data_IF_552935940421
#
_entry.id   IF_552935940421
#
_cell.length_a   1.000
_cell.length_b   1.000
_cell.length_c   1.000
_cell.angle_alpha   90.00
_cell.angle_beta   90.00
_cell.angle_gamma   90.00
#
_symmetry.space_group_name_H-M   'P 1'
#
loop_
_entity.id
_entity.type
_entity.pdbx_description
1 polymer ?
#
# COMPACT_ATOMS: atom_id res chain seq x y z
N UNK A 1 7.49 -18.36 -14.74
CA UNK A 1 6.22 -17.27 -15.45
C UNK A 1 6.53 -16.25 -16.22
N UNK A 2 5.85 -15.82 -17.07
CA UNK A 2 6.70 -14.45 -17.83
C UNK A 2 6.18 -13.46 -17.24
N UNK A 3 6.97 -12.70 -16.84
CA UNK A 3 6.98 -11.13 -15.39
C UNK A 3 6.85 -9.64 -16.67
N UNK A 4 7.17 -10.44 -17.79
CA UNK A 4 7.70 -8.65 -18.79
C UNK A 4 6.63 -7.85 -18.87
N UNK A 5 4.92 -8.80 -19.33
CA UNK A 5 3.56 -7.98 -19.08
C UNK A 5 3.72 -7.26 -17.80
N UNK A 6 3.38 -8.22 -16.65
CA UNK A 6 3.07 -7.87 -15.63
C UNK A 6 3.76 -6.05 -15.14
N UNK A 7 5.08 -6.16 -15.09
CA UNK A 7 6.55 -5.77 -15.40
C UNK A 7 5.57 -4.25 -16.28
N UNK A 8 5.64 -3.94 -17.10
CA UNK A 8 5.44 -3.19 -18.37
C UNK A 8 3.87 -2.34 -17.38
N UNK A 9 2.86 -3.23 -16.85
CA UNK A 9 2.10 -2.62 -16.27
C UNK A 9 2.48 -1.90 -14.93
N UNK A 10 3.35 -2.31 -14.51
CA UNK A 10 3.52 -1.85 -13.25
C UNK A 10 4.88 -0.64 -13.87
N UNK A 11 5.35 -0.68 -14.77
CA UNK A 11 6.25 0.44 -14.97
C UNK A 11 5.75 1.47 -15.80
N UNK A 12 4.32 1.43 -16.16
CA UNK A 12 3.68 2.44 -16.89
C UNK A 12 3.10 2.86 -15.61
N UNK A 13 2.39 2.60 -15.01
CA UNK A 13 2.13 3.45 -13.99
C UNK A 13 2.63 4.51 -13.03
N UNK A 14 4.40 4.23 -12.93
CA UNK A 14 5.07 5.34 -12.19
C UNK A 14 5.00 6.35 -13.79
N UNK A 15 5.19 8.28 -13.28
CA UNK A 15 5.36 8.84 -14.62
C UNK A 15 6.96 8.57 -14.42
N UNK A 16 7.13 8.97 -15.29
CA UNK A 16 8.82 8.97 -16.27
C UNK A 16 9.47 9.38 -15.11
N UNK A 17 9.53 10.75 -14.66
CA UNK A 17 10.04 11.61 -13.29
C UNK A 17 10.42 10.99 -12.55
N UNK A 18 9.41 9.61 -11.78
CA UNK A 18 9.68 8.87 -11.09
C UNK A 18 10.52 7.22 -11.46
N UNK A 19 11.00 7.09 -12.69
CA UNK A 19 11.27 6.61 -13.13
C UNK A 19 12.72 6.01 -13.26
N UNK A 20 13.48 7.54 -13.65
CA UNK A 20 14.79 8.04 -13.70
C UNK A 20 15.83 7.42 -12.63
N UNK A 21 15.67 6.88 -11.56
CA UNK A 21 16.40 6.98 -10.16
C UNK A 21 17.24 5.22 -10.84
N UNK A 22 17.27 4.55 -11.73
CA UNK A 22 17.96 3.16 -11.89
C UNK A 22 17.30 2.68 -13.20
N UNK A 23 18.47 2.24 -14.05
CA UNK A 23 18.34 1.33 -15.09
C UNK A 23 17.34 0.48 -14.76
N UNK A 24 16.41 0.01 -16.10
CA UNK A 24 14.98 -0.78 -15.92
C UNK A 24 15.40 -2.11 -15.71
N UNK A 25 16.34 -2.91 -16.34
CA UNK A 25 16.80 -3.91 -15.94
C UNK A 25 17.25 -4.24 -14.64
N UNK A 26 17.77 -3.80 -13.62
CA UNK A 26 17.93 -3.61 -12.28
C UNK A 26 16.54 -3.39 -11.66
N UNK A 27 15.98 -2.85 -11.67
CA UNK A 27 14.44 -2.65 -11.55
C UNK A 27 13.61 -3.66 -11.74
N UNK A 28 13.75 -4.29 -13.23
CA UNK A 28 13.03 -5.45 -13.28
C UNK A 28 13.41 -6.57 -12.22
N UNK A 29 14.81 -6.74 -12.32
CA UNK A 29 15.71 -7.84 -11.01
C UNK A 29 14.76 -7.63 -9.65
N UNK A 30 14.58 -6.37 -9.24
CA UNK A 30 14.09 -6.16 -7.84
C UNK A 30 12.88 -6.71 -8.31
N UNK A 31 11.63 -6.12 -9.23
CA UNK A 31 10.31 -6.59 -9.40
C UNK A 31 10.20 -8.30 -9.50
N UNK A 32 10.91 -8.85 -9.85
CA UNK A 32 11.05 -10.11 -9.69
C UNK A 32 11.21 -10.81 -8.87
N UNK A 33 12.13 -10.29 -7.81
CA UNK A 33 12.27 -10.61 -6.82
C UNK A 33 11.19 -10.76 -5.59
N UNK A 34 10.37 -9.14 -5.69
CA UNK A 34 9.08 -9.03 -4.86
C UNK A 34 8.52 -9.61 -5.50
N UNK A 35 7.85 -10.32 -6.85
CA UNK A 35 6.44 -10.77 -6.98
C UNK A 35 6.98 -12.14 -6.70
N UNK A 36 7.84 -12.53 -6.71
CA UNK A 36 8.25 -14.05 -6.39
C UNK A 36 7.91 -14.13 -4.64
N UNK A 37 7.99 -13.00 -3.79
CA UNK A 37 7.74 -13.30 -2.36
C UNK A 37 6.73 -12.90 -2.10
N UNK A 38 5.82 -12.22 -3.06
CA UNK A 38 4.45 -11.60 -3.13
C UNK A 38 3.56 -12.16 -4.48
N UNK A 39 3.09 -12.92 -4.43
CA UNK A 39 2.26 -13.17 -5.82
C UNK A 39 1.28 -12.58 -5.70
N UNK A 40 0.64 -12.06 -5.37
CA UNK A 40 -0.92 -11.14 -5.15
C UNK A 40 -0.04 -9.89 -5.80
N UNK A 41 1.15 -9.30 -5.54
CA UNK A 41 1.71 -7.88 -5.78
C UNK A 41 1.07 -7.63 -7.33
N UNK A 42 1.75 -9.02 -7.94
CA UNK A 42 1.54 -9.30 -9.56
C UNK A 42 -0.09 -8.89 -10.43
N UNK A 43 -0.77 -9.30 -9.56
CA UNK A 43 -2.25 -9.21 -9.96
C UNK A 43 -2.96 -8.23 -9.75
N UNK A 44 -2.69 -7.70 -8.84
CA UNK A 44 -3.72 -6.55 -7.65
C UNK A 44 -3.42 -4.67 -8.27
N UNK A 45 -1.88 -4.94 -8.80
CA UNK A 45 -1.26 -3.86 -8.60
C UNK A 45 -1.73 -2.45 -9.48
N UNK A 46 -2.31 -2.26 -10.33
CA UNK A 46 -2.06 -0.99 -11.35
C UNK A 46 -2.93 -0.08 -10.27
N UNK A 47 -3.82 -0.42 -9.79
CA UNK A 47 -4.90 1.28 -9.42
C UNK A 47 -4.96 1.64 -8.32
N UNK A 48 -4.72 0.42 -7.09
CA UNK A 48 -4.24 1.02 -5.15
C UNK A 48 -2.34 1.56 -5.42
N UNK A 49 -1.94 1.24 -6.11
CA UNK A 49 -0.64 1.47 -6.52
C UNK A 49 -0.67 3.22 -6.90
N UNK A 50 -1.46 3.22 -8.26
CA UNK A 50 -1.26 4.33 -8.70
C UNK A 50 -1.57 5.33 -8.17
N UNK A 51 -3.01 5.54 -7.34
CA UNK A 51 -3.66 6.32 -6.36
C UNK A 51 -2.59 6.66 -5.30
N UNK A 52 -2.17 6.00 -4.57
CA UNK A 52 -1.34 5.82 -3.81
C UNK A 52 -0.08 7.08 -3.98
N UNK A 53 0.57 6.72 -5.41
CA UNK A 53 1.28 7.49 -5.90
C UNK A 53 1.37 8.90 -6.32
N UNK A 54 -0.21 8.94 -7.25
CA UNK A 54 -0.47 10.47 -7.38
C UNK A 54 -0.74 11.22 -6.55
N UNK A 55 -1.08 10.27 -5.04
CA UNK A 55 -1.52 11.57 -4.14
C UNK A 55 -0.43 11.62 -3.34
N UNK A 56 0.66 10.94 -2.88
CA UNK A 56 1.92 11.21 -2.66
C UNK A 56 2.45 12.23 -3.38
N UNK A 57 2.55 12.26 -4.56
CA UNK A 57 3.31 13.54 -5.40
C UNK A 57 2.66 14.50 -5.11
N UNK A 58 0.91 14.47 -5.10
CA UNK A 58 0.33 16.06 -4.39
C UNK A 58 0.61 16.66 -2.97
N UNK A 59 0.96 15.82 -2.86
CA UNK A 59 1.82 15.73 -1.02
C UNK A 59 3.31 16.16 -1.11
N UNK A 60 3.89 16.55 -2.43
CA UNK A 60 5.26 16.40 -2.43
C UNK A 60 6.04 15.86 -1.63
N UNK A 61 5.55 14.34 -1.49
CA UNK A 61 6.25 13.00 -0.51
C UNK A 61 5.89 12.19 -2.21
N UNK A 62 6.83 12.33 -3.57
CA UNK A 62 6.44 11.55 -4.60
C UNK A 62 8.07 10.71 -3.90
N UNK A 63 7.35 8.77 -4.33
CA UNK A 63 7.91 7.66 -4.03
C UNK A 63 8.98 7.65 -5.71
N UNK A 64 10.16 7.25 -5.35
CA UNK A 64 10.55 6.39 -6.65
C UNK A 64 10.15 5.05 -6.71
N UNK A 65 10.36 4.45 -7.89
CA UNK A 65 10.25 2.99 -8.04
C UNK A 65 10.82 2.17 -7.40
N UNK A 66 12.36 2.76 -7.16
CA UNK A 66 13.42 1.70 -6.36
C UNK A 66 12.72 1.85 -4.80
N UNK A 67 12.40 3.19 -4.26
CA UNK A 67 12.14 3.16 -3.43
C UNK A 67 10.88 2.78 -2.32
N UNK A 68 10.08 2.61 -3.47
CA UNK A 68 8.52 1.49 -3.28
C UNK A 68 9.05 0.03 -3.28
N UNK A 69 10.20 -0.47 -4.64
CA UNK A 69 10.22 -2.21 -3.86
C UNK A 69 11.38 -2.66 -3.04
N UNK A 70 11.97 -1.59 -2.22
CA UNK A 70 13.12 -1.49 -1.49
C UNK A 70 11.92 -1.07 0.22
N UNK A 71 11.41 -0.33 0.01
CA UNK A 71 10.98 0.09 1.52
C UNK A 71 9.75 -0.55 1.53
N UNK A 72 9.51 -2.02 1.09
CA UNK A 72 8.71 -2.90 1.74
C UNK A 72 7.04 -1.68 1.75
N UNK A 73 7.05 -0.86 1.21
CA UNK A 73 5.59 -0.33 0.71
C UNK A 73 4.92 -1.27 -0.06
N UNK A 74 5.56 -2.24 -0.58
CA UNK A 74 4.82 -3.00 -1.89
C UNK A 74 4.15 -4.38 -0.72
N UNK A 75 3.82 -4.75 0.30
CA UNK A 75 3.47 -5.27 1.31
C UNK A 75 2.17 -5.05 1.83
N UNK A 76 2.24 -3.69 1.92
CA UNK A 76 1.17 -3.19 2.11
C UNK A 76 -0.07 -3.22 0.87
N UNK A 77 0.18 -3.83 0.15
CA UNK A 77 -0.87 -3.94 -1.20
C UNK A 77 -0.75 -5.44 -1.66
N UNK A 78 -0.25 -6.17 -0.78
CA UNK A 78 0.34 -7.55 -1.39
C UNK A 78 -0.75 -8.62 -1.09
N UNK A 79 -1.40 -8.75 -0.35
CA UNK A 79 -2.66 -9.40 0.60
C UNK A 79 -3.89 -9.13 0.78
N UNK A 80 -4.36 -7.98 -0.15
CA UNK A 80 -5.59 -7.66 -0.49
C UNK A 80 -5.54 -6.17 -0.63
N UNK A 81 -5.57 -5.28 -1.58
CA UNK A 81 -5.34 -4.42 -2.25
C UNK A 81 -6.49 -2.90 -0.90
N UNK A 82 -5.34 -2.58 -0.61
CA UNK A 82 -6.18 -1.46 0.25
C UNK A 82 -7.34 -0.61 -0.50
N UNK A 83 -8.00 0.28 0.10
CA UNK A 83 -9.03 0.99 -0.65
C UNK A 83 -8.45 2.50 -0.10
N UNK A 84 -7.82 3.37 -1.44
CA UNK A 84 -7.44 4.84 -1.24
C UNK A 84 -8.51 5.41 -2.02
N UNK A 85 -8.49 6.35 -0.98
CA UNK A 85 -9.54 8.02 -1.26
C UNK A 85 -8.89 8.98 -2.41
N UNK A 86 -9.45 9.98 -2.80
CA UNK A 86 -8.69 10.84 -3.76
C UNK A 86 -7.65 11.89 -3.09
N UNK A 87 -7.24 11.47 -2.15
CA UNK A 87 -6.25 12.08 -0.96
C UNK A 87 -4.83 11.23 -0.97
N UNK A 88 -5.07 9.52 -1.32
CA UNK A 88 -3.96 9.09 -1.07
C UNK A 88 -4.18 8.34 0.57
N UNK A 89 -4.67 8.31 1.38
CA UNK A 89 -5.16 8.03 2.52
C UNK A 89 -5.72 6.46 2.52
N UNK A 90 -5.19 5.51 3.17
CA UNK A 90 -5.69 4.17 3.55
C UNK A 90 -7.38 4.33 3.99
N UNK A 91 -8.19 4.02 3.20
CA UNK A 91 -9.42 3.24 3.75
C UNK A 91 -9.79 2.50 4.28
N UNK A 92 -10.25 2.18 5.46
CA UNK A 92 -10.30 1.51 6.53
C UNK A 92 -11.76 0.77 6.68
N UNK A 93 -12.26 -0.54 6.11
CA UNK A 93 -13.37 -0.88 6.63
C UNK A 93 -13.82 -2.01 7.29
N UNK A 94 -15.04 -2.78 7.83
CA UNK A 94 -14.91 -3.88 8.57
C UNK A 94 -15.19 -4.50 7.36
N UNK A 95 -14.51 -5.91 8.31
CA UNK A 95 -14.08 -7.39 7.01
C UNK A 95 -12.72 -7.05 6.46
N UNK A 96 -11.97 -6.10 6.66
CA UNK A 96 -10.74 -5.93 6.70
C UNK A 96 -9.53 -6.38 7.55
N UNK A 97 -8.24 -7.49 7.54
CA UNK A 97 -7.84 -7.82 8.40
C UNK A 97 -6.87 -6.54 9.27
N UNK A 98 -6.24 -4.95 8.62
CA UNK A 98 -6.63 -3.88 9.32
C UNK A 98 -7.31 -3.84 9.82
N UNK A 99 -8.85 -3.92 10.48
CA UNK A 99 -9.46 -3.09 11.17
C UNK A 99 -9.77 -3.21 12.48
N UNK A 100 -9.30 -4.49 13.04
CA UNK A 100 -9.28 -4.81 14.39
C UNK A 100 -8.30 -4.18 15.04
N UNK A 101 -7.07 -3.69 14.55
CA UNK A 101 -5.61 -3.52 14.69
C UNK A 101 -6.04 -2.27 14.95
N UNK A 102 -6.66 -1.37 14.45
CA UNK A 102 -7.06 0.07 14.32
C UNK A 102 -8.32 0.24 15.29
N UNK A 103 -9.05 -0.67 16.14
CA UNK A 103 -10.12 -0.53 17.00
C UNK A 103 -9.09 -0.33 17.84
N UNK A 104 -8.05 -1.21 18.13
CA UNK A 104 -7.60 -1.14 18.84
C UNK A 104 -6.42 0.05 19.71
N UNK A 105 -5.97 -0.32 18.64
CA UNK A 105 -5.08 1.55 18.25
C UNK A 105 -5.97 2.55 19.02
N UNK A 106 -6.98 2.80 18.06
CA UNK A 106 -8.10 3.87 18.64
C UNK A 106 -8.67 4.17 20.08
N UNK A 107 -8.69 2.66 20.57
CA UNK A 107 -9.29 2.77 21.74
C UNK A 107 -8.41 3.15 22.63
N UNK A 108 -6.90 2.79 22.64
CA UNK A 108 -5.71 2.60 23.51
C UNK A 108 -5.60 4.56 23.49
N UNK A 109 -5.45 5.54 22.50
CA UNK A 109 -5.07 6.93 22.12
C UNK A 109 -6.02 7.72 22.58
N UNK A 110 -7.59 7.46 22.05
CA UNK A 110 -8.70 8.56 21.96
C UNK A 110 -9.95 7.83 22.49
N UNK A 111 -10.02 6.53 23.55
CA UNK A 111 -10.51 5.60 24.86
C UNK A 111 -12.08 5.11 23.51
N UNK A 112 -12.90 4.76 24.24
CA UNK A 112 -13.87 4.47 23.47
C UNK A 112 -15.34 5.12 22.57
N UNK A 113 -15.44 5.78 23.12
CA UNK A 113 -16.13 6.51 22.44
C UNK A 113 -15.65 7.28 20.82
N UNK A 114 -14.32 7.41 20.33
CA UNK A 114 -14.15 7.63 19.17
C UNK A 114 -14.35 6.01 18.60
N UNK A 115 -13.80 4.70 18.93
CA UNK A 115 -14.08 3.30 18.78
C UNK A 115 -15.58 3.45 18.14
N UNK A 116 -16.11 3.76 18.93
CA UNK A 116 -18.13 3.75 18.69
C UNK A 116 -18.40 4.53 17.92
N UNK A 117 -18.00 5.61 17.52
CA UNK A 117 -17.82 6.61 16.18
C UNK A 117 -17.23 5.86 14.79
N UNK A 118 -16.18 5.24 15.11
CA UNK A 118 -15.68 5.05 14.16
C UNK A 118 -16.71 3.64 13.47
N UNK A 119 -16.63 2.64 14.40
CA UNK A 119 -17.66 1.59 14.42
C UNK A 119 -19.41 1.73 13.46
N UNK A 120 -19.72 3.05 14.02
CA UNK A 120 -21.02 2.99 13.43
C UNK A 120 -20.95 4.27 12.43
N UNK A 121 -19.97 4.70 11.53
CA UNK A 121 -19.26 5.38 10.46
C UNK A 121 -18.91 3.67 9.66
N UNK A 122 -18.90 3.10 10.09
CA UNK A 122 -18.09 2.08 9.14
C UNK A 122 -16.77 2.10 8.14
N UNK A 123 -16.53 3.14 8.40
CA UNK A 123 -15.17 3.81 7.76
C UNK A 123 -14.06 4.32 8.98
N UNK A 124 -13.15 4.36 8.70
CA UNK A 124 -11.89 4.93 8.82
C UNK A 124 -10.87 5.48 7.72
N UNK A 125 -10.35 6.49 7.94
CA UNK A 125 -9.00 7.11 7.15
C UNK A 125 -8.17 6.94 7.60
N UNK A 126 -6.85 7.03 7.40
CA UNK A 126 -5.70 6.98 7.93
C UNK A 126 -4.40 7.30 6.46
N UNK A 127 -3.35 7.75 7.01
CA UNK A 127 -2.01 8.22 6.62
C UNK A 127 -1.51 6.41 6.32
N UNK A 128 -1.56 5.42 6.69
CA UNK A 128 -0.65 4.76 6.94
C UNK A 128 -1.59 2.90 7.03
N UNK A 129 -1.96 2.11 6.04
CA UNK A 129 -2.74 1.42 6.30
C UNK A 129 -2.91 -0.14 7.67
N UNK A 130 -1.42 0.08 8.30
CA UNK A 130 -1.34 -0.29 9.82
C UNK A 130 -1.17 0.99 11.16
N UNK A 131 -1.49 0.42 12.06
CA UNK A 131 -1.38 1.14 13.09
C UNK A 131 0.27 1.09 13.43
N UNK A 132 0.61 2.02 13.81
CA UNK A 132 2.19 2.47 14.46
C UNK A 132 2.33 1.27 15.12
N UNK A 133 3.26 1.00 15.75
CA UNK A 133 4.07 -0.55 16.45
C UNK A 133 3.29 -1.43 16.18
N UNK A 134 2.21 -2.12 15.20
CA UNK A 134 1.35 -3.19 15.01
C UNK A 134 2.62 -3.90 13.56
N UNK A 135 2.93 -5.16 14.40
CA UNK A 135 3.75 -6.13 13.37
C UNK A 135 3.20 -6.81 11.78
N UNK A 136 3.76 -6.01 11.19
CA UNK A 136 3.47 -5.99 9.27
C UNK A 136 3.28 -7.58 8.96
N UNK A 137 4.18 -8.52 9.79
CA UNK A 137 4.35 -9.86 9.65
C UNK A 137 3.29 -10.40 9.37
N UNK A 138 2.45 -10.63 10.56
CA UNK A 138 1.26 -11.78 10.84
C UNK A 138 -0.26 -11.18 10.21
N UNK A 139 -0.22 -10.41 9.38
CA UNK A 139 -1.43 -9.97 8.17
C UNK A 139 -1.23 -11.06 7.08
N UNK A 140 -0.14 -11.74 6.60
CA UNK A 140 -0.32 -12.43 5.34
C UNK A 140 -0.56 -13.93 5.54
N UNK A 141 -1.26 -14.41 6.99
CA UNK A 141 -1.89 -15.48 7.34
C UNK A 141 -3.36 -15.68 7.44
#
# INVERSE_FOLDING_TARGET
MNLDQPFEAFWRTWPEEFRISARRSSIFARYQRVAAAYPGLVNQFPEAVRRYCEARRRQGRAISVIGFLTGGTFAEFSCNPPEIDGDGWFVVRPGRPEWSAWLGYQRNHHGQARVDQIVRLKRFVTPQRWPEGYPKQEAAE
#
